data_IF_728412860455
#
_entry.id   IF_728412860455
#
_cell.length_a   1.000
_cell.length_b   1.000
_cell.length_c   1.000
_cell.angle_alpha   90.00
_cell.angle_beta   90.00
_cell.angle_gamma   90.00
#
_symmetry.space_group_name_H-M   'P 1'
#
loop_
_entity.id
_entity.type
_entity.pdbx_description
1 polymer ?
#
# COMPACT_ATOMS: atom_id res chain seq x y z
N UNK A 1 -12.07 -5.91 -13.61
CA UNK A 1 -11.46 -4.93 -14.19
C UNK A 1 -11.70 -3.82 -13.33
N UNK A 2 -12.63 -4.15 -12.15
CA UNK A 2 -12.77 -2.80 -11.22
C UNK A 2 -12.44 -2.45 -10.16
N UNK A 3 -11.13 -3.43 -9.83
CA UNK A 3 -10.48 -3.28 -8.67
C UNK A 3 -9.26 -1.83 -8.36
N UNK A 4 -8.60 -2.00 -9.51
CA UNK A 4 -7.43 -1.20 -10.15
C UNK A 4 -7.62 0.13 -10.01
N UNK A 5 -8.76 0.75 -10.52
CA UNK A 5 -9.42 1.79 -10.03
C UNK A 5 -9.85 2.41 -9.06
N UNK A 6 -10.21 1.49 -8.31
CA UNK A 6 -10.78 1.90 -6.77
C UNK A 6 -9.73 2.23 -6.45
N UNK A 7 -8.53 1.67 -5.83
CA UNK A 7 -6.98 1.46 -5.43
C UNK A 7 -6.85 2.63 -5.75
N UNK A 8 -6.60 2.89 -7.07
CA UNK A 8 -5.31 4.72 -7.47
C UNK A 8 -6.41 5.46 -7.19
N UNK A 9 -7.69 5.39 -6.93
CA UNK A 9 -8.30 6.86 -6.37
C UNK A 9 -8.55 6.75 -4.46
N UNK A 10 -7.99 5.12 -4.36
CA UNK A 10 -7.78 5.43 -2.89
C UNK A 10 -6.16 6.03 -2.27
N UNK A 11 -5.58 5.64 -2.98
CA UNK A 11 -4.16 6.49 -2.94
C UNK A 11 -4.04 7.64 -3.35
N UNK A 12 -4.73 8.08 -4.60
CA UNK A 12 -4.89 9.82 -4.70
C UNK A 12 -5.03 10.70 -3.82
N UNK A 13 -6.53 9.77 -3.27
CA UNK A 13 -6.91 10.63 -1.71
C UNK A 13 -6.23 10.81 -0.89
N UNK A 14 -5.55 9.58 -0.56
CA UNK A 14 -4.31 9.91 0.26
C UNK A 14 -3.56 10.22 0.45
N UNK A 15 -3.06 10.85 -0.64
CA UNK A 15 -1.60 11.12 -0.88
C UNK A 15 -1.64 12.61 -1.38
N UNK A 16 -3.21 12.76 -1.52
CA UNK A 16 -3.70 14.40 -1.49
C UNK A 16 -3.98 15.25 -0.19
N UNK A 17 -4.12 14.80 0.23
CA UNK A 17 -4.13 15.19 1.79
C UNK A 17 -2.93 14.98 2.35
N UNK A 18 -2.07 14.17 2.28
CA UNK A 18 -0.72 14.33 2.78
C UNK A 18 0.28 15.33 1.99
N UNK A 19 0.06 16.62 3.55
CA UNK A 19 0.97 17.77 3.01
C UNK A 19 1.90 17.10 2.23
N UNK A 20 2.14 17.93 0.84
CA UNK A 20 3.56 18.28 0.32
C UNK A 20 4.39 18.94 0.49
N UNK A 21 4.85 18.48 1.72
CA UNK A 21 6.19 19.51 2.31
C UNK A 21 7.21 19.23 2.03
N UNK A 22 7.56 20.13 1.03
CA UNK A 22 9.14 20.37 0.30
C UNK A 22 10.42 20.23 1.42
N UNK A 23 10.74 19.27 1.64
CA UNK A 23 11.96 18.88 2.05
C UNK A 23 12.58 17.36 2.66
N UNK A 24 12.89 16.55 1.51
CA UNK A 24 13.11 15.38 2.42
C UNK A 24 13.03 14.25 3.17
N UNK A 25 11.33 14.28 3.42
CA UNK A 25 10.83 13.71 4.20
C UNK A 25 10.70 12.31 3.62
N UNK A 26 10.63 11.53 3.43
CA UNK A 26 9.84 9.91 3.47
C UNK A 26 8.60 10.06 3.49
N UNK A 27 7.42 9.77 2.24
CA UNK A 27 6.69 9.60 2.04
C UNK A 27 5.86 9.04 2.97
N UNK A 28 4.92 8.87 4.07
CA UNK A 28 3.51 7.80 4.81
C UNK A 28 2.82 8.03 4.21
N UNK A 29 2.61 7.02 4.12
CA UNK A 29 0.60 6.30 3.33
C UNK A 29 -0.06 5.93 4.51
N UNK A 30 -1.12 6.56 4.39
CA UNK A 30 -1.98 5.67 5.67
C UNK A 30 -3.26 5.56 5.05
N UNK A 31 -3.67 4.26 4.77
CA UNK A 31 -4.57 3.93 4.09
C UNK A 31 -6.06 3.48 4.80
N UNK A 32 -6.63 4.27 5.66
CA UNK A 32 -7.90 4.31 6.31
C UNK A 32 -9.36 3.94 5.82
N UNK A 33 -10.10 2.91 6.29
CA UNK A 33 -11.68 2.48 5.44
C UNK A 33 -11.56 2.65 4.02
N UNK A 34 -10.75 2.25 3.27
CA UNK A 34 -10.65 2.30 1.86
C UNK A 34 -12.16 1.54 1.49
N UNK A 35 -12.11 0.48 2.02
CA UNK A 35 -13.62 -0.25 1.33
C UNK A 35 -12.55 -1.24 0.06
N UNK A 36 -11.44 -1.40 0.18
CA UNK A 36 -10.76 -2.07 -0.74
C UNK A 36 -11.09 -3.62 -0.36
N UNK A 37 -11.36 -4.09 -1.91
CA UNK A 37 -11.61 -5.73 -2.05
C UNK A 37 -10.00 -6.89 -1.74
N UNK A 38 -9.19 -5.50 -2.67
CA UNK A 38 -7.93 -6.28 -3.44
C UNK A 38 -7.01 -5.60 -3.19
N UNK A 39 -5.73 -5.36 -3.07
CA UNK A 39 -4.72 -4.74 -3.05
C UNK A 39 -3.93 -5.39 -4.47
N UNK A 40 -4.02 -4.73 -5.54
CA UNK A 40 -3.77 -4.59 -6.66
C UNK A 40 -1.75 -5.03 -7.17
N UNK A 41 -1.77 -6.09 -8.14
CA UNK A 41 -0.76 -5.80 -8.51
C UNK A 41 -0.10 -4.34 -9.00
N UNK A 42 1.20 -3.76 -8.40
CA UNK A 42 2.23 -3.05 -9.27
C UNK A 42 1.94 -1.56 -8.15
N UNK A 43 0.52 -2.13 -7.13
CA UNK A 43 -0.21 -0.85 -6.35
C UNK A 43 0.84 0.20 -5.83
N UNK A 44 1.78 0.20 -5.54
CA UNK A 44 2.41 1.45 -4.97
C UNK A 44 4.08 2.21 -6.27
N UNK A 45 3.80 1.02 -6.98
CA UNK A 45 5.27 1.54 -8.08
C UNK A 45 5.22 2.51 -8.56
N UNK A 46 3.51 3.99 -8.40
CA UNK A 46 4.13 5.23 -8.65
C UNK A 46 4.05 6.28 -7.50
N UNK A 47 4.36 5.23 -6.51
CA UNK A 47 4.88 6.06 -5.71
C UNK A 47 6.53 6.11 -5.01
N UNK A 48 7.72 6.85 -5.84
CA UNK A 48 8.78 6.33 -5.56
C UNK A 48 9.53 6.81 -4.44
N UNK A 49 9.00 7.43 -3.51
CA UNK A 49 9.94 8.06 -2.41
C UNK A 49 8.78 7.40 -1.08
N UNK A 50 7.85 6.26 -1.26
CA UNK A 50 7.52 5.71 -0.55
C UNK A 50 8.19 5.40 0.59
N UNK A 51 7.96 5.30 2.14
CA UNK A 51 8.56 5.17 3.45
C UNK A 51 8.45 3.88 4.14
N UNK A 52 7.16 4.19 4.36
CA UNK A 52 5.95 3.60 5.14
C UNK A 52 4.88 3.58 4.66
N UNK A 53 4.14 2.10 4.75
CA UNK A 53 2.91 1.88 4.57
C UNK A 53 2.03 1.35 4.86
N UNK A 54 0.73 2.08 5.87
CA UNK A 54 0.13 1.52 6.94
C UNK A 54 -1.37 1.24 6.03
N UNK A 55 -2.05 0.25 6.30
CA UNK A 55 -3.12 -0.28 5.89
C UNK A 55 -3.95 -0.74 7.28
N UNK A 56 -5.12 0.02 6.90
CA UNK A 56 -5.58 -0.30 8.22
C UNK A 56 -7.24 -0.01 8.70
N UNK A 57 -7.82 -0.82 9.10
CA UNK A 57 -9.64 -0.58 9.38
C UNK A 57 -10.20 -1.09 7.88
N UNK A 58 -9.08 -1.73 7.12
CA UNK A 58 -10.13 -2.53 6.00
C UNK A 58 -11.17 -3.48 5.70
N UNK A 59 -12.75 -3.66 6.08
CA UNK A 59 -13.24 -4.89 7.08
C UNK A 59 -13.62 -5.52 5.07
N UNK A 60 -13.23 -4.86 4.11
CA UNK A 60 -13.65 -5.34 2.54
C UNK A 60 -12.26 -6.36 2.28
N UNK A 61 -11.18 -5.96 2.24
CA UNK A 61 -10.12 -6.26 1.95
C UNK A 61 -10.21 -8.18 2.10
N UNK A 62 -10.22 -8.53 1.14
CA UNK A 62 -9.71 -10.14 1.46
C UNK A 62 -8.84 -10.65 0.93
N UNK A 63 -7.83 -9.58 -0.72
CA UNK A 63 -7.00 -10.21 -1.19
C UNK A 63 -5.84 -9.74 -1.51
N UNK A 64 -4.46 -9.67 -1.38
CA UNK A 64 -3.02 -8.83 -2.10
C UNK A 64 -2.43 -9.72 -3.11
N UNK A 65 -2.51 -9.10 -4.28
CA UNK A 65 -2.11 -10.09 -5.49
C UNK A 65 -0.25 -9.62 -5.63
N UNK A 66 -0.05 -10.98 -6.54
CA UNK A 66 1.44 -10.79 -6.67
C UNK A 66 1.68 -9.30 -7.55
N UNK A 67 2.84 -9.23 -6.48
CA UNK A 67 3.91 -8.01 -6.77
C UNK A 67 2.91 -6.68 -6.35
N UNK A 68 1.86 -7.03 -5.46
CA UNK A 68 1.39 -5.74 -4.59
C UNK A 68 2.69 -4.48 -4.39
N UNK A 69 3.66 -5.13 -3.39
CA UNK A 69 4.57 -4.12 -3.17
C UNK A 69 6.03 -4.66 -3.49
N UNK A 70 6.06 -4.22 -5.04
CA UNK A 70 6.89 -4.39 -5.75
C UNK A 70 7.98 -3.54 -6.15
N UNK A 71 9.18 -3.65 -5.87
CA UNK A 71 10.49 -2.59 -6.10
C UNK A 71 9.98 -1.16 -5.47
N UNK A 72 9.68 -1.55 -4.60
CA UNK A 72 9.77 0.22 -3.82
C UNK A 72 11.09 0.01 -2.83
N UNK A 73 12.13 1.07 -3.22
CA UNK A 73 13.74 1.11 -2.61
C UNK A 73 13.84 1.43 -1.50
N UNK A 74 12.83 2.58 -1.33
CA UNK A 74 12.80 2.93 -0.14
C UNK A 74 12.16 3.11 0.76
N UNK A 75 11.35 1.85 0.89
CA UNK A 75 10.29 1.60 1.73
C UNK A 75 11.23 0.35 3.36
N UNK A 76 10.91 1.03 4.25
CA UNK A 76 11.36 0.44 5.26
C UNK A 76 10.04 -0.31 6.53
N UNK A 77 8.99 0.02 6.27
CA UNK A 77 7.93 -0.71 6.92
C UNK A 77 6.63 -0.73 6.09
N UNK A 78 5.93 -2.02 6.46
CA UNK A 78 4.58 -1.73 5.77
C UNK A 78 4.23 -2.76 6.65
N UNK A 79 2.72 -2.27 6.99
CA UNK A 79 1.94 -2.98 8.52
C UNK A 79 0.57 -3.21 7.40
N UNK A 80 -0.16 -4.25 7.62
CA UNK A 80 -1.83 -4.50 7.43
C UNK A 80 -2.26 -5.03 8.92
N UNK A 81 -3.02 -3.75 9.02
CA UNK A 81 -3.87 -4.04 10.55
C UNK A 81 -5.41 -4.31 10.03
N UNK A 82 -6.36 -5.01 11.29
CA UNK A 82 -7.49 -5.30 11.37
C UNK A 82 -8.06 -5.19 9.64
N UNK A 83 -7.30 -6.34 9.13
CA UNK A 83 -7.72 -6.77 7.90
C UNK A 83 -8.44 -8.31 7.95
N UNK A 84 -9.94 -8.39 8.37
CA UNK A 84 -10.63 -9.15 9.21
C UNK A 84 -10.76 -10.48 8.24
N UNK A 85 -11.04 -9.77 6.61
CA UNK A 85 -11.57 -10.42 5.50
C UNK A 85 -10.57 -11.20 4.67
N UNK A 86 -9.02 -10.48 5.11
CA UNK A 86 -7.92 -10.65 4.20
C UNK A 86 -7.30 -12.70 4.11
N UNK A 87 -7.89 -13.10 3.28
CA UNK A 87 -7.61 -14.71 3.10
C UNK A 87 -6.50 -15.20 2.29
N UNK A 88 -6.09 -14.58 1.27
CA UNK A 88 -5.04 -14.46 0.19
C UNK A 88 -4.04 -13.05 0.61
N UNK A 89 -2.57 -14.16 0.24
CA UNK A 89 -1.59 -13.07 0.27
C UNK A 89 -0.71 -13.75 -0.74
N UNK A 90 -0.67 -13.28 -2.44
CA UNK A 90 -0.04 -14.19 -2.89
C UNK A 90 1.48 -14.33 -2.45
N UNK A 91 2.09 -15.36 -2.73
CA UNK A 91 3.37 -15.57 -2.30
C UNK A 91 4.63 -14.70 -3.06
N UNK A 92 4.28 -13.81 -3.78
CA UNK A 92 4.96 -13.07 -4.61
C UNK A 92 4.89 -10.89 -4.54
N UNK A 93 3.34 -11.22 -3.50
CA UNK A 93 3.18 -9.73 -3.06
C UNK A 93 4.45 -9.00 -2.54
N UNK A 94 5.32 -9.06 -1.64
CA UNK A 94 6.47 -8.64 -1.10
C UNK A 94 7.96 -8.78 -1.57
N UNK A 95 8.04 -8.31 -2.81
CA UNK A 95 9.34 -8.50 -3.44
C UNK A 95 10.21 -7.16 -3.24
N UNK A 96 11.27 -7.75 -4.11
CA UNK A 96 12.18 -6.71 -3.79
C UNK A 96 12.32 -5.30 -3.14
N UNK A 97 12.19 -5.50 -1.75
CA UNK A 97 12.11 -4.70 -0.66
C UNK A 97 13.36 -4.24 0.11
N UNK A 98 14.64 -3.69 -0.62
CA UNK A 98 15.87 -3.91 -0.33
C UNK A 98 16.24 -3.60 1.17
N UNK A 99 14.98 -2.40 1.60
CA UNK A 99 15.85 -1.87 3.08
C UNK A 99 14.43 -2.05 4.19
N UNK A 100 13.85 -2.88 3.64
CA UNK A 100 12.55 -3.33 4.22
C UNK A 100 13.02 -3.72 5.97
N UNK A 101 12.27 -2.95 6.68
CA UNK A 101 12.67 -2.97 8.48
C UNK A 101 11.82 -3.99 8.84
N UNK A 102 10.47 -3.76 8.86
CA UNK A 102 9.15 -4.08 9.61
C UNK A 102 8.02 -4.54 8.31
N UNK A 103 7.62 -5.36 8.37
CA UNK A 103 6.13 -6.41 7.53
C UNK A 103 5.09 -7.05 8.83
#
# INVERSE_FOLDING_TARGET
MGGTFAFEVAINVVTRYSLPMTLNFFFDSRFMETQLKTIPTEAFTKLPNISRIYISIDATLQKVDAHAFFNLEKVTHIEIRNAKNLSHIDIDAFKNLPILKYL
#
